data_IF_007646103041
#
_entry.id   IF_007646103041
#
_cell.length_a   1.000
_cell.length_b   1.000
_cell.length_c   1.000
_cell.angle_alpha   90.00
_cell.angle_beta   90.00
_cell.angle_gamma   90.00
#
_symmetry.space_group_name_H-M   'P 1'
#
loop_
_entity.id
_entity.type
_entity.pdbx_description
1 polymer ?
#
# COMPACT_ATOMS: atom_id res chain seq x y z
N UNK A 1 -3.71 9.63 -21.31
CA UNK A 1 -2.33 10.69 -21.77
C UNK A 1 -1.15 9.46 -21.72
N UNK A 2 -0.73 9.07 -20.41
CA UNK A 2 0.10 9.09 -19.65
C UNK A 2 0.63 7.32 -20.30
N UNK A 3 -0.63 6.54 -20.76
CA UNK A 3 0.04 5.57 -20.98
C UNK A 3 0.40 5.74 -22.54
N UNK A 4 -0.32 6.26 -23.56
CA UNK A 4 0.41 7.19 -24.70
C UNK A 4 1.88 7.57 -24.70
N UNK A 5 2.33 7.96 -23.32
CA UNK A 5 3.59 8.52 -23.06
C UNK A 5 4.49 7.19 -23.01
N UNK A 6 3.60 6.56 -22.22
CA UNK A 6 4.61 5.55 -21.89
C UNK A 6 5.16 4.53 -23.03
N UNK A 7 4.12 4.04 -24.17
CA UNK A 7 3.63 3.49 -25.78
C UNK A 7 5.03 4.29 -26.31
N UNK A 8 4.95 5.45 -26.55
CA UNK A 8 5.41 5.84 -27.16
C UNK A 8 6.84 5.66 -26.48
N UNK A 9 7.69 6.33 -25.58
CA UNK A 9 8.70 6.29 -25.12
C UNK A 9 9.24 4.24 -25.50
N UNK A 10 8.60 3.77 -24.96
CA UNK A 10 8.69 2.14 -25.07
C UNK A 10 8.85 1.63 -26.66
N UNK A 11 8.44 2.25 -27.46
CA UNK A 11 8.14 2.42 -29.22
C UNK A 11 9.42 2.97 -29.19
N UNK A 12 9.97 4.56 -29.12
CA UNK A 12 10.96 4.37 -29.90
C UNK A 12 12.76 4.05 -29.22
N UNK A 13 12.09 3.63 -27.29
CA UNK A 13 13.47 2.91 -27.10
C UNK A 13 13.48 1.52 -27.92
N UNK A 14 12.93 0.66 -28.34
CA UNK A 14 13.13 -0.28 -29.14
C UNK A 14 13.54 -0.34 -30.37
N UNK A 15 13.82 0.77 -30.57
CA UNK A 15 14.73 1.04 -32.41
C UNK A 15 15.83 1.33 -31.95
N UNK A 16 16.58 1.11 -30.35
CA UNK A 16 18.07 1.39 -30.78
C UNK A 16 18.66 0.83 -29.57
N UNK A 17 19.67 -0.06 -30.16
CA UNK A 17 20.41 -1.66 -29.94
C UNK A 17 20.14 -1.72 -28.31
N UNK A 18 19.52 -2.74 -27.98
CA UNK A 18 19.18 -3.74 -26.65
C UNK A 18 19.97 -3.38 -25.13
N UNK A 19 20.71 -2.19 -25.15
CA UNK A 19 21.37 -2.00 -23.87
C UNK A 19 21.16 -0.66 -23.24
N UNK A 20 20.96 0.45 -23.64
CA UNK A 20 20.96 1.70 -23.32
C UNK A 20 19.61 2.07 -22.94
N UNK A 21 18.77 1.76 -22.69
CA UNK A 21 17.15 1.61 -22.36
C UNK A 21 17.00 1.22 -21.49
N UNK A 22 17.25 -0.18 -20.73
CA UNK A 22 17.31 -0.53 -19.73
C UNK A 22 16.08 0.19 -18.72
N UNK A 23 17.19 1.27 -18.15
CA UNK A 23 16.60 1.68 -16.83
C UNK A 23 15.49 2.82 -17.01
N UNK A 24 14.92 3.71 -18.60
CA UNK A 24 14.26 4.76 -18.62
C UNK A 24 12.56 3.54 -18.66
N UNK A 25 13.11 2.25 -19.17
CA UNK A 25 11.90 1.48 -19.23
C UNK A 25 11.31 0.77 -18.28
N UNK A 26 12.34 0.34 -17.40
CA UNK A 26 12.41 -0.23 -16.09
C UNK A 26 11.51 1.49 -14.88
N UNK A 27 11.73 2.28 -15.34
CA UNK A 27 11.69 3.41 -14.45
C UNK A 27 10.28 3.66 -14.79
N UNK A 28 9.61 3.84 -16.43
CA UNK A 28 8.40 3.63 -16.59
C UNK A 28 7.32 2.79 -16.24
N UNK A 29 7.13 1.15 -16.26
CA UNK A 29 6.72 0.29 -15.91
C UNK A 29 6.53 0.43 -13.99
N UNK A 30 7.60 0.88 -13.36
CA UNK A 30 7.65 1.08 -11.76
C UNK A 30 6.36 2.30 -11.82
N UNK A 31 6.28 3.10 -12.51
CA UNK A 31 5.99 4.19 -12.38
C UNK A 31 4.12 3.77 -12.64
N UNK A 32 4.08 3.01 -13.69
CA UNK A 32 2.54 2.37 -13.87
C UNK A 32 2.10 1.72 -13.37
N UNK A 33 2.82 0.79 -12.14
CA UNK A 33 3.11 0.09 -11.19
C UNK A 33 2.48 0.61 -10.15
N UNK A 34 3.13 1.84 -9.18
CA UNK A 34 3.08 2.68 -8.42
C UNK A 34 1.42 3.13 -8.38
N UNK A 35 1.47 3.84 -9.35
CA UNK A 35 -0.12 4.43 -9.77
C UNK A 35 -1.11 3.48 -9.71
N UNK A 36 -0.82 2.47 -10.05
CA UNK A 36 -2.32 1.44 -9.95
C UNK A 36 -3.25 1.54 -8.68
N UNK A 37 -2.48 1.81 -7.55
CA UNK A 37 -3.06 1.81 -5.77
C UNK A 37 -3.92 3.67 -6.12
N UNK A 38 -3.47 4.58 -6.23
CA UNK A 38 -3.97 5.75 -6.23
C UNK A 38 -5.16 5.72 -7.07
N UNK A 39 -4.89 4.83 -8.32
CA UNK A 39 -5.72 5.44 -9.31
C UNK A 39 -7.21 3.92 -9.09
N UNK A 40 -6.63 3.14 -8.21
CA UNK A 40 -8.00 2.49 -7.63
C UNK A 40 -8.59 3.10 -6.57
N UNK A 41 -8.21 4.03 -5.51
CA UNK A 41 -9.04 5.00 -4.81
C UNK A 41 -9.76 6.13 -5.39
N UNK A 42 -9.47 6.28 -6.37
CA UNK A 42 -10.00 7.63 -7.18
C UNK A 42 -11.11 6.88 -8.47
N UNK A 43 -10.88 5.25 -8.58
CA UNK A 43 -12.20 4.38 -9.10
C UNK A 43 -13.18 4.18 -8.24
N UNK A 44 -12.53 3.90 -6.76
CA UNK A 44 -13.68 3.72 -5.94
C UNK A 44 -14.40 4.71 -5.31
N UNK A 45 -13.97 6.14 -5.41
CA UNK A 45 -14.79 7.33 -4.99
C UNK A 45 -15.64 7.96 -6.02
N UNK A 46 -15.27 7.61 -7.32
CA UNK A 46 -15.93 7.66 -8.66
C UNK A 46 -17.39 6.66 -8.27
N UNK A 47 -17.35 5.83 -7.53
CA UNK A 47 -18.39 4.62 -7.37
C UNK A 47 -18.39 3.55 -8.77
N UNK A 48 -17.19 3.73 -9.67
CA UNK A 48 -17.24 3.42 -10.72
C UNK A 48 -16.74 1.57 -10.43
N UNK A 49 -15.81 1.33 -9.37
CA UNK A 49 -15.15 0.05 -8.58
C UNK A 49 -16.77 -0.37 -7.53
N UNK A 50 -17.71 -0.27 -8.18
CA UNK A 50 -18.63 -0.26 -6.74
C UNK A 50 -18.99 -1.82 -7.18
N UNK A 51 -19.33 -2.27 -8.52
CA UNK A 51 -19.84 -3.95 -9.10
C UNK A 51 -18.93 -4.76 -9.14
N UNK A 52 -17.50 -4.33 -8.46
CA UNK A 52 -16.68 -5.65 -7.60
C UNK A 52 -16.90 -6.06 -6.53
N UNK A 53 -17.61 -5.25 -5.39
CA UNK A 53 -17.96 -5.63 -4.14
C UNK A 53 -18.71 -7.16 -4.23
N UNK A 54 -19.48 -7.75 -5.12
CA UNK A 54 -20.32 -9.13 -5.04
C UNK A 54 -19.05 -10.53 -4.87
N UNK A 55 -17.72 -9.54 -5.93
CA UNK A 55 -17.18 -10.65 -6.14
C UNK A 55 -15.77 -10.79 -5.26
N UNK A 56 -15.06 -9.73 -5.07
CA UNK A 56 -13.72 -9.13 -4.92
C UNK A 56 -13.24 -8.27 -4.38
N UNK A 57 -14.22 -7.71 -3.21
CA UNK A 57 -13.92 -5.99 -2.73
C UNK A 57 -12.80 -6.14 -2.12
N UNK A 58 -11.91 -4.87 -1.99
CA UNK A 58 -10.41 -4.58 -1.38
C UNK A 58 -10.59 -4.99 0.01
N UNK A 59 -11.46 -5.05 0.85
CA UNK A 59 -11.48 -5.36 2.12
C UNK A 59 -12.50 -6.45 2.13
N UNK A 60 -12.43 -7.41 3.42
CA UNK A 60 -13.21 -8.65 4.16
C UNK A 60 -14.89 -8.26 4.00
N UNK A 61 -15.79 -9.04 4.13
CA UNK A 61 -17.00 -8.44 4.81
C UNK A 61 -16.54 -8.55 5.65
N UNK A 62 -17.20 -7.68 6.75
CA UNK A 62 -17.73 -7.67 8.17
C UNK A 62 -16.44 -7.21 8.84
N UNK A 63 -15.43 -6.53 7.99
CA UNK A 63 -14.01 -5.72 8.65
C UNK A 63 -14.77 -4.24 8.77
N UNK A 64 -14.45 -3.70 10.26
CA UNK A 64 -14.61 -1.86 10.21
C UNK A 64 -13.76 -1.46 9.26
N UNK A 65 -14.45 -1.06 7.73
CA UNK A 65 -13.27 -0.32 7.18
C UNK A 65 -14.27 1.26 7.18
N UNK A 66 -13.87 2.41 6.99
CA UNK A 66 -14.55 3.61 6.88
C UNK A 66 -14.79 3.74 5.27
N UNK A 67 -15.86 2.80 4.84
CA UNK A 67 -16.90 3.01 3.88
C UNK A 67 -17.84 4.40 4.14
N UNK A 68 -17.46 5.74 3.91
CA UNK A 68 -17.58 7.14 3.43
C UNK A 68 -19.27 6.87 2.05
N UNK A 69 -20.19 5.87 3.15
CA UNK A 69 -21.71 5.93 2.50
C UNK A 69 -22.02 7.16 2.48
N UNK A 70 -22.39 7.91 1.88
CA UNK A 70 -23.17 9.35 1.78
C UNK A 70 -24.35 8.78 1.51
N UNK A 71 -25.33 8.90 2.57
CA UNK A 71 -27.17 8.99 2.44
C UNK A 71 -27.13 9.56 1.23
N UNK A 72 -28.44 8.96 0.59
CA UNK A 72 -28.84 9.88 -0.39
C UNK A 72 -29.47 11.38 -0.08
N UNK A 73 -29.09 12.07 -0.47
CA UNK A 73 -29.13 14.01 0.12
C UNK A 73 -30.44 14.37 0.12
N UNK A 74 -31.74 13.64 0.03
CA UNK A 74 -33.10 13.87 -0.70
C UNK A 74 -34.30 13.22 0.80
N UNK A 75 -33.01 12.86 2.08
CA UNK A 75 -34.64 12.90 3.10
C UNK A 75 -34.34 14.12 4.08
N UNK A 76 -35.81 14.49 4.19
CA UNK A 76 -35.70 15.39 5.39
C UNK A 76 -36.25 15.25 6.61
N UNK A 77 -36.30 13.98 7.15
CA UNK A 77 -36.43 13.20 8.19
C UNK A 77 -36.02 11.99 8.42
N UNK A 78 -35.37 11.65 9.65
CA UNK A 78 -34.31 10.59 9.75
C UNK A 78 -35.19 9.14 9.51
N UNK A 79 -36.47 9.24 9.23
CA UNK A 79 -37.50 8.32 9.04
C UNK A 79 -38.01 8.04 7.73
N UNK A 80 -37.70 9.39 7.21
CA UNK A 80 -37.65 9.08 5.79
C UNK A 80 -36.40 8.14 4.17
N UNK A 81 -35.27 8.28 5.82
CA UNK A 81 -33.78 7.86 4.85
C UNK A 81 -33.98 6.03 5.00
N UNK A 82 -34.78 5.69 5.73
CA UNK A 82 -34.72 4.07 5.30
C UNK A 82 -33.56 3.33 6.57
N UNK A 83 -33.54 2.14 6.17
CA UNK A 83 -31.85 1.72 7.45
C UNK A 83 -31.02 1.48 6.29
N UNK A 84 -30.07 1.79 6.51
CA UNK A 84 -29.03 2.20 5.63
C UNK A 84 -27.93 1.01 6.10
N UNK A 85 -27.35 -0.01 5.84
CA UNK A 85 -26.62 -1.13 5.85
C UNK A 85 -24.89 -0.71 6.10
N UNK A 86 -24.31 -0.45 7.31
CA UNK A 86 -23.45 0.73 7.46
C UNK A 86 -22.00 -0.97 8.24
N UNK A 87 -22.10 -1.87 7.22
CA UNK A 87 -20.97 -2.84 7.49
C UNK A 87 -21.39 -3.62 8.69
N UNK A 88 -22.51 -4.03 9.02
CA UNK A 88 -23.03 -5.42 9.75
C UNK A 88 -24.21 -5.53 9.78
N UNK A 89 -24.68 -4.00 10.18
CA UNK A 89 -26.22 -3.72 10.86
C UNK A 89 -26.67 -2.82 9.76
N UNK A 90 -28.07 -2.58 9.99
CA UNK A 90 -29.29 -1.31 9.48
C UNK A 90 -29.33 -0.21 10.66
N UNK A 91 -28.69 1.02 10.43
CA UNK A 91 -29.16 2.09 11.41
C UNK A 91 -29.84 2.85 10.47
N UNK A 92 -30.90 4.05 11.74
CA UNK A 92 -31.31 5.06 11.19
C UNK A 92 -30.77 6.27 11.11
N UNK A 93 -30.62 7.09 10.32
CA UNK A 93 -29.75 8.45 10.01
C UNK A 93 -30.16 9.61 9.90
N UNK A 94 -30.06 10.40 10.62
CA UNK A 94 -30.56 12.16 10.26
C UNK A 94 -30.11 12.54 9.01
N UNK A 95 -30.65 13.65 8.60
CA UNK A 95 -30.50 14.22 7.35
C UNK A 95 -28.94 14.91 7.13
N UNK A 96 -28.32 14.93 6.48
CA UNK A 96 -26.81 15.28 6.41
C UNK A 96 -25.97 14.60 7.45
N UNK A 97 -26.41 13.53 7.96
CA UNK A 97 -25.22 13.06 9.02
C UNK A 97 -24.63 11.66 7.96
N UNK A 98 -23.17 11.53 7.52
CA UNK A 98 -22.26 10.41 7.64
C UNK A 98 -22.84 9.36 8.06
N UNK A 99 -23.13 8.16 7.60
CA UNK A 99 -22.91 6.66 8.49
C UNK A 99 -21.36 6.37 8.55
N UNK A 100 -20.87 6.76 10.00
CA UNK A 100 -19.53 5.73 9.70
C UNK A 100 -20.01 4.39 10.75
N UNK A 101 -19.47 3.64 10.51
CA UNK A 101 -19.42 2.08 11.04
C UNK A 101 -19.15 2.15 12.52
N UNK A 102 -20.18 2.06 13.13
CA UNK A 102 -20.41 2.25 14.50
C UNK A 102 -20.49 0.87 14.82
N UNK A 103 -19.99 0.14 15.45
CA UNK A 103 -19.94 -1.60 16.13
C UNK A 103 -20.73 -1.30 17.04
N UNK A 104 -21.61 -1.41 17.67
CA UNK A 104 -22.09 -2.17 19.01
C UNK A 104 -20.92 -3.34 19.47
N UNK A 105 -20.44 -3.19 20.67
CA UNK A 105 -19.74 -4.19 21.08
C UNK A 105 -20.71 -4.99 21.70
N UNK A 106 -21.91 -5.60 21.13
CA UNK A 106 -22.68 -6.38 22.35
C UNK A 106 -21.92 -7.40 22.43
N UNK A 107 -21.21 -7.16 23.56
CA UNK A 107 -20.92 -8.09 24.66
C UNK A 107 -21.85 -8.49 26.13
N UNK A 108 -22.76 -8.62 26.08
CA UNK A 108 -23.68 -9.59 26.88
C UNK A 108 -24.79 -8.53 27.68
N UNK A 109 -26.29 -8.08 27.23
CA UNK A 109 -27.59 -8.75 27.63
C UNK A 109 -27.45 -8.41 29.42
N UNK A 110 -27.95 -7.33 29.88
CA UNK A 110 -29.18 -7.41 30.57
C UNK A 110 -29.72 -6.18 30.64
N UNK A 111 -30.91 -5.75 30.00
CA UNK A 111 -32.01 -5.07 29.92
C UNK A 111 -32.11 -4.36 31.48
N UNK A 112 -31.19 -3.30 31.06
CA UNK A 112 -31.81 -2.61 32.63
C UNK A 112 -32.35 -0.68 31.86
N UNK A 113 -33.53 -0.60 31.56
CA UNK A 113 -33.87 0.76 31.95
C UNK A 113 -33.43 2.20 32.37
N UNK A 114 -32.55 2.28 31.73
CA UNK A 114 -31.71 3.73 32.37
C UNK A 114 -31.17 4.48 30.81
N UNK A 115 -31.29 5.31 30.55
CA UNK A 115 -30.70 6.25 29.04
C UNK A 115 -29.83 6.92 30.06
N UNK A 116 -28.35 5.91 30.07
CA UNK A 116 -27.11 5.79 29.95
C UNK A 116 -26.83 6.33 28.32
N UNK A 117 -26.57 7.61 27.88
CA UNK A 117 -26.22 7.85 26.93
C UNK A 117 -24.93 6.78 26.64
N UNK A 118 -24.42 5.64 26.47
CA UNK A 118 -23.31 4.44 26.20
C UNK A 118 -23.18 5.26 24.95
N UNK A 119 -21.88 5.92 24.50
CA UNK A 119 -21.42 6.61 23.71
C UNK A 119 -21.33 5.76 22.53
N UNK A 120 -22.31 5.38 21.34
CA UNK A 120 -22.01 4.51 19.79
C UNK A 120 -20.34 4.98 19.89
N UNK A 121 -19.78 4.22 20.11
CA UNK A 121 -17.91 4.94 19.76
C UNK A 121 -17.90 4.10 18.14
N UNK A 122 -17.99 5.20 17.08
CA UNK A 122 -17.85 4.96 15.97
C UNK A 122 -16.36 4.78 15.38
N UNK A 123 -16.05 3.40 14.84
CA UNK A 123 -14.58 2.58 15.20
C UNK A 123 -13.97 4.14 14.16
N UNK A 124 -13.25 4.19 15.51
CA UNK A 124 -11.79 5.28 15.45
C UNK A 124 -10.43 3.72 14.56
N UNK A 125 -10.74 3.16 14.70
CA UNK A 125 -10.44 1.77 13.98
C UNK A 125 -9.85 1.78 12.77
N UNK A 126 -8.06 2.47 13.09
CA UNK A 126 -7.14 2.18 12.18
C UNK A 126 -7.33 1.48 11.03
N UNK A 127 -7.27 1.45 9.94
CA UNK A 127 -7.50 -0.02 9.08
C UNK A 127 -6.29 -0.49 9.14
N UNK A 128 -6.73 -1.80 9.42
CA UNK A 128 -5.79 -2.80 9.63
C UNK A 128 -5.24 -3.66 8.44
N UNK A 129 -4.12 -3.68 8.64
CA UNK A 129 -3.61 -4.42 7.07
C UNK A 129 -4.56 -6.05 7.00
N UNK A 130 -4.84 -6.34 8.04
CA UNK A 130 -5.63 -7.65 8.52
C UNK A 130 -6.99 -7.88 7.61
N UNK A 131 -7.55 -6.47 7.93
CA UNK A 131 -8.92 -6.39 6.61
C UNK A 131 -8.52 -6.24 5.19
N UNK A 132 -7.46 -6.69 4.25
CA UNK A 132 -7.46 -6.37 2.86
C UNK A 132 -8.08 -7.90 2.71
N UNK A 133 -8.66 -7.92 1.16
CA UNK A 133 -9.01 -9.12 0.67
C UNK A 133 -7.38 -9.80 -0.57
N UNK A 134 -7.88 -10.92 -0.74
CA UNK A 134 -6.33 -11.25 -1.48
C UNK A 134 -6.07 -10.39 -2.39
N UNK A 135 -7.17 -9.68 -3.29
CA UNK A 135 -6.87 -8.54 -4.34
C UNK A 135 -6.63 -7.22 -3.74
N UNK A 136 -7.02 -6.82 -2.38
CA UNK A 136 -5.82 -5.88 -1.84
C UNK A 136 -4.81 -6.05 -2.04
N UNK A 137 -4.37 -7.16 -1.11
CA UNK A 137 -2.79 -7.53 -1.00
C UNK A 137 -1.59 -7.82 -2.14
N UNK A 138 -2.46 -8.42 -3.28
CA UNK A 138 -2.13 -8.84 -4.61
C UNK A 138 -1.76 -6.68 -5.20
N UNK A 139 -2.99 -5.84 -5.26
CA UNK A 139 -2.66 -4.94 -5.81
C UNK A 139 -1.61 -4.25 -4.72
N UNK A 140 -1.87 -3.60 -3.26
CA UNK A 140 -1.34 -2.92 -3.06
C UNK A 140 0.16 -3.37 -2.03
N UNK A 141 0.53 -4.68 -1.70
CA UNK A 141 1.59 -4.82 -1.42
C UNK A 141 2.37 -5.04 -2.95
N UNK A 142 1.89 -6.42 -3.95
CA UNK A 142 2.09 -7.02 -4.91
C UNK A 142 2.91 -5.94 -6.04
N UNK A 143 1.53 -5.27 -6.36
CA UNK A 143 2.28 -3.66 -7.46
C UNK A 143 2.74 -2.79 -7.20
N UNK A 144 2.56 -2.40 -5.92
CA UNK A 144 2.77 -1.18 -5.46
C UNK A 144 4.56 -1.05 -4.69
N UNK A 145 4.81 -2.34 -3.92
CA UNK A 145 6.14 -2.40 -3.60
C UNK A 145 7.32 -3.11 -4.53
N UNK A 146 6.46 -4.07 -5.82
CA UNK A 146 7.28 -4.47 -6.66
C UNK A 146 7.57 -2.94 -7.54
N UNK A 147 6.71 -2.02 -7.72
CA UNK A 147 6.92 -0.56 -8.49
C UNK A 147 7.88 -0.13 -7.84
N UNK A 148 7.72 -0.10 -6.41
CA UNK A 148 9.03 0.95 -6.05
C UNK A 148 9.95 0.53 -6.12
N UNK A 149 10.27 -1.18 -5.89
CA UNK A 149 11.76 -1.93 -5.86
C UNK A 149 12.41 -1.79 -7.72
N UNK A 150 11.31 -2.18 -8.30
CA UNK A 150 11.51 -1.54 -9.96
C UNK A 150 12.06 -0.20 -10.05
N UNK A 151 11.43 1.01 -9.13
CA UNK A 151 11.83 2.04 -9.35
C UNK A 151 13.47 2.58 -8.97
N UNK A 152 13.52 1.58 -7.72
CA UNK A 152 15.19 2.18 -7.32
C UNK A 152 15.89 1.31 -7.88
N UNK A 153 15.59 -0.07 -8.68
CA UNK A 153 16.80 -0.69 -9.09
C UNK A 153 17.02 0.18 -10.46
N UNK A 154 16.11 0.50 -11.46
CA UNK A 154 15.83 1.47 -12.35
C UNK A 154 16.55 2.71 -12.38
N UNK A 155 16.61 3.38 -11.15
CA UNK A 155 16.97 4.83 -10.72
C UNK A 155 18.96 4.40 -10.26
N UNK A 156 19.16 3.39 -9.76
CA UNK A 156 20.57 2.63 -9.25
C UNK A 156 21.06 2.44 -11.12
N UNK A 157 20.56 1.55 -11.58
CA UNK A 157 21.30 1.74 -12.94
C UNK A 157 21.53 2.36 -13.71
N UNK A 158 20.39 3.68 -13.78
CA UNK A 158 20.89 5.42 -14.26
C UNK A 158 21.56 5.99 -13.90
N UNK A 159 21.86 5.97 -12.40
CA UNK A 159 23.05 6.29 -12.24
C UNK A 159 24.49 6.10 -11.89
N UNK A 160 24.49 4.75 -12.72
CA UNK A 160 25.87 3.85 -12.47
C UNK A 160 26.31 3.38 -11.63
N UNK A 161 25.25 3.55 -10.09
CA UNK A 161 25.46 3.21 -8.89
C UNK A 161 26.36 1.74 -8.56
N UNK A 162 25.34 0.37 -9.60
CA UNK A 162 25.78 -0.92 -9.53
C UNK A 162 27.20 -0.87 -10.03
N UNK A 163 27.81 -0.45 -10.65
CA UNK A 163 29.28 -0.40 -11.15
C UNK A 163 30.11 -0.20 -9.64
N UNK A 164 30.00 1.06 -8.97
CA UNK A 164 30.75 1.33 -7.60
C UNK A 164 30.40 0.12 -6.98
N UNK A 165 29.22 -0.13 -6.64
CA UNK A 165 29.43 -1.20 -5.00
C UNK A 165 29.86 -2.21 -6.07
N UNK A 166 29.90 -2.69 -7.17
CA UNK A 166 31.15 -3.49 -7.52
C UNK A 166 32.26 -3.46 -6.98
N UNK A 167 32.89 -2.12 -7.25
CA UNK A 167 34.05 -2.05 -7.13
C UNK A 167 34.33 -1.68 -5.52
N UNK A 168 33.40 -1.20 -4.93
CA UNK A 168 33.96 -0.84 -3.31
C UNK A 168 33.46 -2.35 -2.67
N UNK A 169 32.83 -3.13 -3.30
CA UNK A 169 32.59 -5.13 -2.67
C UNK A 169 34.31 -5.33 -3.13
N UNK A 170 34.71 -5.70 -4.35
CA UNK A 170 36.25 -6.07 -4.73
C UNK A 170 36.76 -5.29 -3.46
N UNK A 171 37.06 -4.01 -3.70
CA UNK A 171 37.68 -3.43 -2.32
C UNK A 171 37.62 -4.22 -0.88
N UNK A 172 36.40 -4.44 -0.56
CA UNK A 172 36.25 -4.95 0.80
C UNK A 172 36.41 -5.87 1.18
N UNK A 173 36.49 -6.71 0.02
CA UNK A 173 36.96 -8.42 -0.06
C UNK A 173 38.66 -8.27 0.10
N UNK A 174 39.48 -7.26 -1.19
CA UNK A 174 40.68 -6.97 -0.73
C UNK A 174 41.13 -6.91 0.76
N UNK A 175 40.55 -6.01 1.65
CA UNK A 175 40.78 -5.80 2.80
C UNK A 175 40.94 -6.81 3.72
N UNK A 176 39.29 -7.14 3.95
CA UNK A 176 39.65 -8.38 4.66
C UNK A 176 40.01 -9.48 4.42
N UNK A 177 40.45 -9.99 3.07
CA UNK A 177 41.48 -10.93 2.98
C UNK A 177 42.72 -10.70 3.56
N UNK A 178 43.13 -9.82 3.38
CA UNK A 178 44.64 -8.96 4.18
C UNK A 178 45.08 -9.42 5.51
N UNK A 179 43.70 -9.12 6.09
CA UNK A 179 43.51 -8.77 7.45
C UNK A 179 43.82 -10.48 8.38
N UNK A 180 43.86 -11.50 7.39
CA UNK A 180 44.14 -13.21 8.06
C UNK A 180 45.63 -13.42 7.77
N UNK A 181 46.24 -12.47 7.17
CA UNK A 181 47.61 -12.88 6.64
C UNK A 181 48.79 -11.81 7.35
N UNK A 182 48.06 -10.83 8.49
CA UNK A 182 48.68 -10.31 9.22
C UNK A 182 49.43 -11.42 9.96
N UNK A 183 50.61 -11.62 9.89
CA UNK A 183 51.41 -12.33 11.12
C UNK A 183 51.92 -11.93 11.97
N UNK A 184 51.85 -12.25 13.45
CA UNK A 184 51.60 -11.69 14.97
C UNK A 184 53.05 -11.31 14.81
N UNK A 185 53.44 -10.01 14.66
CA UNK A 185 54.82 -9.40 14.67
C UNK A 185 55.10 -9.14 16.12
N UNK A 186 53.97 -9.20 17.11
CA UNK A 186 54.30 -8.95 18.70
C UNK A 186 55.12 -9.90 19.27
N UNK A 187 55.14 -11.49 18.42
CA UNK A 187 56.10 -12.28 19.37
C UNK A 187 57.62 -12.10 19.14
N UNK A 188 58.40 -11.27 18.31
CA UNK A 188 59.73 -10.94 18.04
C UNK A 188 60.19 -10.00 18.72
N UNK A 189 60.09 -9.18 19.87
CA UNK A 189 60.45 -8.28 20.80
C UNK A 189 60.71 -9.06 22.31
N UNK A 190 60.32 -9.71 22.61
CA UNK A 190 60.71 -10.42 23.66
C UNK A 190 61.58 -11.68 24.02
N UNK A 191 62.15 -11.78 22.76
CA UNK A 191 63.42 -12.64 23.25
C UNK A 191 65.04 -11.77 23.05
N UNK A 192 65.15 -10.64 23.07
CA UNK A 192 66.38 -10.19 23.52
C UNK A 192 66.76 -9.17 24.43
N UNK A 193 66.02 -10.60 25.82
CA UNK A 193 66.34 -9.40 26.81
C UNK A 193 67.30 -10.60 27.75
#
# INVERSE_FOLDING_TARGET
MLVAVVLFVAYESSKRASCKYGPTILISVASLLILVDPTRHVLLDQTHWQYVHQYGGMYRHNCPVRALMLPPRECNVAADCGPYHCGGDFYAMAPHQDCFTCYDNDEDTTSSTTTTTTGSMCSEGMETFACLSVTGWIVTIGMTYLGFALFIIGTLWNANILHKISDIRHEWNRLRGTQNNIPNKQEQEETQV
#
